data_IF_357120655486
#
_entry.id   IF_357120655486
#
_cell.length_a   1.000
_cell.length_b   1.000
_cell.length_c   1.000
_cell.angle_alpha   90.00
_cell.angle_beta   90.00
_cell.angle_gamma   90.00
#
_symmetry.space_group_name_H-M   'P 1'
#
loop_
_entity.id
_entity.type
_entity.pdbx_description
1 polymer ?
#
# COMPACT_ATOMS: atom_id res chain seq x y z
N UNK A 1 -14.84 -1.76 0.96
CA UNK A 1 -14.47 -1.61 -0.82
C UNK A 1 -15.29 -0.27 -1.51
N UNK A 2 -14.52 0.67 -1.52
CA UNK A 2 -15.80 2.09 -2.01
C UNK A 2 -16.70 2.12 -2.96
N UNK A 3 -17.82 2.51 -3.04
CA UNK A 3 -18.91 2.12 -3.76
C UNK A 3 -18.42 1.92 -5.16
N UNK A 4 -17.82 3.16 -5.71
CA UNK A 4 -17.23 3.01 -6.89
C UNK A 4 -16.74 1.92 -7.73
N UNK A 5 -15.79 1.16 -7.07
CA UNK A 5 -14.98 0.11 -7.10
C UNK A 5 -16.00 -0.77 -7.22
N UNK A 6 -17.12 -1.14 -6.61
CA UNK A 6 -17.84 -1.73 -6.66
C UNK A 6 -18.90 -2.10 -7.95
N UNK A 7 -18.95 -0.63 -8.48
CA UNK A 7 -20.43 -0.64 -8.82
C UNK A 7 -20.13 -0.80 -10.11
N UNK A 8 -18.60 -0.17 -11.07
CA UNK A 8 -17.98 -0.46 -11.97
C UNK A 8 -17.12 -1.25 -12.38
N UNK A 9 -17.24 -1.98 -12.77
CA UNK A 9 -16.04 -3.48 -13.28
C UNK A 9 -14.49 -2.55 -14.48
N UNK A 10 -14.93 -1.53 -14.69
CA UNK A 10 -13.66 -1.30 -14.76
C UNK A 10 -13.06 -0.71 -13.90
N UNK A 11 -13.44 -0.70 -12.63
CA UNK A 11 -12.46 0.18 -11.25
C UNK A 11 -11.42 -1.55 -10.97
N UNK A 12 -10.10 -1.49 -10.91
CA UNK A 12 -9.58 -2.39 -10.14
C UNK A 12 -9.70 -2.51 -8.83
N UNK A 13 -10.17 -3.41 -8.03
CA UNK A 13 -9.96 -3.53 -6.54
C UNK A 13 -8.66 -3.04 -6.11
N UNK A 14 -7.60 -3.26 -6.86
CA UNK A 14 -6.16 -3.79 -6.49
C UNK A 14 -6.17 -5.35 -5.93
N UNK A 15 -5.39 -5.13 -3.95
CA UNK A 15 -5.33 -5.74 -3.10
C UNK A 15 -6.18 -5.90 -2.58
N UNK A 16 -7.21 -4.97 -2.43
CA UNK A 16 -8.37 -4.82 -1.52
C UNK A 16 -8.69 -5.92 -1.39
N UNK A 17 -9.08 -6.73 0.66
CA UNK A 17 -9.66 -8.24 0.46
C UNK A 17 -10.85 -7.43 1.29
N UNK A 18 -12.06 -8.24 0.24
CA UNK A 18 -13.53 -7.39 0.87
C UNK A 18 -13.64 -8.60 2.02
N UNK A 19 -14.91 -7.98 2.67
CA UNK A 19 -15.50 -8.89 4.31
C UNK A 19 -16.02 -10.07 3.58
N UNK A 20 -16.93 -10.19 3.12
CA UNK A 20 -17.25 -11.43 2.14
C UNK A 20 -16.68 -12.63 1.84
N UNK A 21 -15.18 -12.26 1.20
CA UNK A 21 -14.17 -13.03 1.18
C UNK A 21 -14.03 -14.10 2.42
N UNK A 22 -13.76 -13.87 3.84
CA UNK A 22 -14.14 -14.35 4.67
C UNK A 22 -15.11 -15.31 5.20
N UNK A 23 -15.92 -15.37 4.94
CA UNK A 23 -17.17 -15.95 4.50
C UNK A 23 -17.32 -16.90 3.53
N UNK A 24 -16.96 -16.71 2.20
CA UNK A 24 -17.25 -17.40 1.15
C UNK A 24 -15.45 -18.30 1.10
N UNK A 25 -14.63 -18.29 1.66
CA UNK A 25 -13.45 -18.76 1.21
C UNK A 25 -13.40 -20.24 2.50
N UNK A 26 -13.63 -21.18 2.22
CA UNK A 26 -13.11 -22.12 3.51
C UNK A 26 -11.87 -21.75 4.26
N UNK A 27 -10.57 -21.52 3.38
CA UNK A 27 -9.52 -21.43 4.19
C UNK A 27 -9.22 -20.12 5.20
N UNK A 28 -9.98 -18.71 4.35
CA UNK A 28 -10.20 -17.90 5.48
C UNK A 28 -10.94 -17.70 6.00
N UNK A 29 -12.16 -18.14 6.23
CA UNK A 29 -12.89 -18.45 7.18
C UNK A 29 -13.08 -18.68 8.70
N UNK A 30 -11.85 -19.45 9.61
CA UNK A 30 -10.80 -18.92 10.68
C UNK A 30 -10.71 -17.89 10.49
N UNK A 31 -10.16 -17.07 9.94
CA UNK A 31 -9.89 -15.80 10.47
C UNK A 31 -10.61 -14.50 10.57
N UNK A 32 -11.58 -15.15 10.19
CA UNK A 32 -12.80 -13.89 10.20
C UNK A 32 -13.02 -12.86 11.31
N UNK A 33 -12.88 -13.40 12.65
CA UNK A 33 -13.24 -12.69 13.59
C UNK A 33 -11.76 -11.93 14.19
N UNK A 34 -11.00 -12.33 13.50
CA UNK A 34 -9.08 -11.80 13.69
C UNK A 34 -9.24 -10.43 12.44
N UNK A 35 -9.66 -10.53 11.32
CA UNK A 35 -9.94 -9.80 10.21
C UNK A 35 -10.63 -8.51 10.91
N UNK A 36 -11.91 -8.91 11.52
CA UNK A 36 -13.09 -7.97 12.39
C UNK A 36 -12.19 -6.99 13.02
N UNK A 37 -11.06 -7.22 14.05
CA UNK A 37 -10.57 -6.59 14.74
C UNK A 37 -9.62 -5.66 14.17
N UNK A 38 -8.75 -6.45 13.15
CA UNK A 38 -7.98 -5.77 12.64
C UNK A 38 -8.94 -4.31 11.63
N UNK A 39 -9.95 -4.99 10.87
CA UNK A 39 -10.75 -3.83 10.07
C UNK A 39 -10.80 -2.84 10.99
N UNK A 40 -11.46 -2.76 12.20
CA UNK A 40 -11.73 -1.60 13.21
C UNK A 40 -11.13 -1.12 13.93
N UNK A 41 -9.70 -1.74 14.11
CA UNK A 41 -8.09 -0.51 14.41
C UNK A 41 -8.28 0.42 13.50
N UNK A 42 -7.88 1.09 14.52
CA UNK A 42 -7.79 2.59 14.33
C UNK A 42 -5.79 2.87 14.49
N UNK A 43 -5.51 2.98 13.44
CA UNK A 43 -4.01 2.95 12.95
C UNK A 43 -3.62 4.41 13.41
N UNK A 44 -2.56 4.28 14.25
CA UNK A 44 -1.93 5.62 14.28
C UNK A 44 -1.01 5.84 12.97
N UNK A 45 -0.06 6.83 13.02
CA UNK A 45 0.98 7.04 11.65
C UNK A 45 2.11 5.80 11.46
N UNK A 46 1.76 5.21 10.70
CA UNK A 46 2.28 4.13 10.29
C UNK A 46 4.04 4.19 10.19
N UNK A 47 3.79 5.66 9.35
CA UNK A 47 5.54 5.30 8.59
C UNK A 47 5.75 7.37 9.47
N UNK A 48 6.72 7.19 10.04
CA UNK A 48 7.42 8.47 10.35
C UNK A 48 8.30 9.34 9.00
N UNK A 49 8.05 9.95 9.12
CA UNK A 49 8.76 10.92 7.66
C UNK A 49 10.39 11.30 8.19
N UNK A 50 10.15 11.86 9.11
CA UNK A 50 11.20 11.89 10.21
C UNK A 50 12.46 10.80 10.13
N UNK A 51 11.53 9.87 10.92
CA UNK A 51 12.63 9.25 10.52
C UNK A 51 13.02 7.68 9.50
N UNK A 52 12.24 8.17 8.98
CA UNK A 52 12.47 7.40 7.02
C UNK A 52 13.35 8.88 6.29
N UNK A 53 13.58 9.85 6.95
CA UNK A 53 14.49 10.75 6.20
C UNK A 53 16.15 10.50 6.61
N UNK A 54 16.24 10.16 8.06
CA UNK A 54 17.18 10.32 8.74
C UNK A 54 17.64 8.69 8.94
N UNK A 55 17.63 7.86 7.96
CA UNK A 55 17.92 6.35 7.88
C UNK A 55 19.42 6.61 7.15
N UNK A 56 20.29 5.72 8.08
CA UNK A 56 21.62 5.18 8.02
C UNK A 56 21.74 4.78 7.29
N UNK A 57 21.04 3.74 6.09
CA UNK A 57 21.42 2.66 5.52
C UNK A 57 21.82 2.93 4.25
N UNK A 58 22.09 1.44 3.11
CA UNK A 58 21.91 2.23 1.97
C UNK A 58 20.65 2.14 1.50
N UNK A 59 19.79 2.95 0.44
CA UNK A 59 18.81 3.00 0.08
C UNK A 59 19.04 3.50 -1.53
N UNK A 60 17.89 2.04 -2.57
CA UNK A 60 17.69 1.86 -3.77
C UNK A 60 15.95 2.13 -4.11
N UNK A 61 15.91 2.62 -4.90
CA UNK A 61 14.66 2.73 -5.05
C UNK A 61 13.77 2.02 -6.78
N UNK A 62 12.74 1.42 -7.35
CA UNK A 62 12.30 1.03 -8.19
C UNK A 62 11.33 1.41 -8.70
N UNK A 63 10.50 1.93 -9.34
CA UNK A 63 9.34 2.73 -9.97
C UNK A 63 8.99 2.60 -11.08
N UNK A 64 7.44 1.76 -11.15
CA UNK A 64 6.93 1.55 -12.41
C UNK A 64 5.93 2.97 -13.30
N UNK A 65 5.78 3.32 -14.41
CA UNK A 65 5.11 4.41 -15.00
C UNK A 65 3.81 4.00 -14.79
N UNK A 66 3.48 2.50 -14.94
CA UNK A 66 2.13 2.18 -15.31
C UNK A 66 1.84 1.02 -14.51
N UNK A 67 2.47 1.64 -13.11
CA UNK A 67 2.10 1.05 -11.61
C UNK A 67 0.28 1.06 -11.43
N UNK A 68 -0.50 -0.62 -11.24
CA UNK A 68 -1.58 -0.36 -10.64
C UNK A 68 -2.01 0.21 -9.74
N UNK A 69 -1.32 0.06 -8.48
CA UNK A 69 -1.11 0.06 -6.98
C UNK A 69 -0.83 1.55 -6.73
N UNK A 70 0.54 2.12 -7.28
CA UNK A 70 1.06 3.22 -6.52
C UNK A 70 1.66 3.72 -7.47
N UNK A 71 0.52 5.32 -8.01
CA UNK A 71 0.68 5.96 -9.19
C UNK A 71 2.28 6.46 -8.61
N UNK A 72 2.69 6.66 -9.82
CA UNK A 72 4.66 6.94 -9.90
C UNK A 72 5.23 8.57 -9.59
N UNK A 73 3.87 9.03 -9.29
CA UNK A 73 3.94 10.60 -8.28
C UNK A 73 4.19 10.42 -7.12
N UNK A 74 3.63 9.34 -6.39
CA UNK A 74 4.16 9.32 -5.07
C UNK A 74 5.79 8.65 -4.66
N UNK A 75 6.02 7.82 -5.82
CA UNK A 75 7.80 7.93 -5.54
C UNK A 75 8.69 8.68 -5.59
N UNK A 76 8.12 9.67 -6.92
CA UNK A 76 9.06 10.75 -7.35
C UNK A 76 8.99 11.69 -6.28
N UNK A 77 8.13 12.03 -5.62
CA UNK A 77 7.32 13.14 -4.19
C UNK A 77 8.51 12.57 -3.40
N UNK A 78 8.70 11.45 -3.19
CA UNK A 78 9.31 10.47 -1.48
C UNK A 78 10.62 10.60 -2.11
N UNK A 79 10.95 10.18 -3.08
CA UNK A 79 12.47 9.99 -3.56
C UNK A 79 13.53 11.12 -3.00
N UNK A 80 13.14 12.37 -3.11
CA UNK A 80 14.16 13.59 -2.31
C UNK A 80 14.50 13.47 -0.99
N UNK A 81 13.51 12.96 -0.18
CA UNK A 81 13.34 12.55 1.23
C UNK A 81 13.91 11.33 2.12
N UNK A 82 14.81 10.63 1.01
CA UNK A 82 15.51 9.68 1.74
C UNK A 82 16.83 10.15 1.51
N UNK A 83 18.02 10.79 2.56
CA UNK A 83 19.07 10.61 2.59
C UNK A 83 20.02 9.72 1.53
N UNK A 84 20.11 8.41 1.80
CA UNK A 84 20.50 7.47 1.15
C UNK A 84 20.17 7.15 -0.24
N UNK A 85 19.73 7.52 -0.68
CA UNK A 85 19.19 7.67 -2.42
C UNK A 85 20.38 8.39 -3.67
N UNK A 86 20.57 7.62 -3.93
CA UNK A 86 21.64 8.23 -5.07
C UNK A 86 20.41 8.57 -6.20
N UNK A 87 21.13 10.07 -6.56
CA UNK A 87 20.53 10.67 -7.83
C UNK A 87 20.09 9.81 -8.85
N UNK A 88 18.48 9.69 -9.32
CA UNK A 88 17.95 9.23 -10.32
C UNK A 88 18.93 8.52 -11.80
N UNK A 89 19.46 7.85 -12.01
CA UNK A 89 19.98 7.24 -13.26
C UNK A 89 18.56 6.33 -14.09
N UNK A 90 18.42 7.23 -15.19
CA UNK A 90 17.87 6.39 -16.06
C UNK A 90 17.73 5.31 -16.14
N UNK A 91 17.15 4.11 -16.42
CA UNK A 91 16.75 3.26 -17.24
C UNK A 91 16.18 3.30 -18.72
#
# INVERSE_FOLDING_TARGET
MPPEVKDDGTFFAGEHLPRDLFEESSELRPLRETAEIIANQEWEQLYSATRLASADVPVAAAAYYEDAYVPLRFSVETAPALEGLPAVGHQ
#
